data_IF_413916306787
#
_entry.id   IF_413916306787
#
_cell.length_a   1.000
_cell.length_b   1.000
_cell.length_c   1.000
_cell.angle_alpha   90.00
_cell.angle_beta   90.00
_cell.angle_gamma   90.00
#
_symmetry.space_group_name_H-M   'P 1'
#
loop_
_entity.id
_entity.type
_entity.pdbx_description
1 polymer ?
#
# COMPACT_ATOMS: atom_id res chain seq x y z
N UNK A 1 7.73 30.09 -20.07
CA UNK A 1 6.35 29.60 -19.79
C UNK A 1 6.72 27.31 -19.51
N UNK A 2 7.31 27.76 -17.86
CA UNK A 2 7.09 26.14 -17.70
C UNK A 2 5.99 25.71 -17.90
N UNK A 3 5.33 24.37 -18.87
CA UNK A 3 4.59 24.07 -18.81
C UNK A 3 4.74 23.11 -17.44
N UNK A 4 3.33 22.90 -16.71
CA UNK A 4 3.25 22.17 -16.00
C UNK A 4 2.99 20.48 -16.19
N UNK A 5 4.41 19.76 -16.58
CA UNK A 5 4.32 18.67 -16.52
C UNK A 5 4.05 17.36 -15.33
N UNK A 6 2.72 16.93 -15.51
CA UNK A 6 2.67 15.98 -14.26
C UNK A 6 3.38 14.77 -15.07
N UNK A 7 3.50 13.77 -14.21
CA UNK A 7 3.86 12.31 -14.10
C UNK A 7 3.27 11.58 -12.52
N UNK A 8 3.23 10.06 -13.04
CA UNK A 8 2.38 9.67 -12.35
C UNK A 8 4.22 8.51 -11.46
N UNK A 9 4.12 9.00 -10.19
CA UNK A 9 5.57 8.24 -9.49
C UNK A 9 4.47 6.97 -8.28
N UNK A 10 5.45 6.24 -8.67
CA UNK A 10 5.23 5.43 -7.30
C UNK A 10 6.34 5.66 -5.94
N UNK A 11 5.80 5.79 -5.04
CA UNK A 11 6.70 6.07 -3.80
C UNK A 11 6.52 5.29 -3.09
N UNK A 12 7.68 4.35 -2.18
CA UNK A 12 7.39 3.74 -1.34
C UNK A 12 8.78 3.94 -0.21
N UNK A 13 8.08 3.82 0.72
CA UNK A 13 8.63 3.70 2.09
C UNK A 13 9.02 1.70 3.16
N UNK A 14 9.99 1.78 3.54
CA UNK A 14 10.00 0.52 4.56
C UNK A 14 11.18 0.47 5.76
N UNK A 15 11.45 -0.44 6.67
CA UNK A 15 12.10 -0.22 7.86
C UNK A 15 12.03 0.72 8.14
N UNK A 16 10.90 1.68 8.70
CA UNK A 16 11.28 3.00 9.43
C UNK A 16 10.78 2.95 10.64
N UNK A 17 10.41 1.73 11.20
CA UNK A 17 9.92 1.97 12.63
C UNK A 17 10.51 0.65 13.95
N UNK A 18 10.29 0.72 14.78
CA UNK A 18 10.76 -0.39 15.80
C UNK A 18 9.14 -0.69 17.00
N UNK A 19 9.51 -1.25 18.01
CA UNK A 19 8.66 -2.12 18.87
C UNK A 19 7.77 -0.85 19.43
N UNK A 20 8.87 0.56 19.77
CA UNK A 20 8.15 1.29 20.32
C UNK A 20 7.38 2.49 19.48
N UNK A 21 8.02 2.75 18.32
CA UNK A 21 7.63 3.81 17.45
C UNK A 21 6.18 3.50 16.72
N UNK A 22 5.83 4.75 16.16
CA UNK A 22 4.59 4.71 15.08
C UNK A 22 5.12 3.49 13.66
N UNK A 23 4.52 2.43 13.30
CA UNK A 23 4.83 1.92 12.51
C UNK A 23 4.90 2.60 11.18
N UNK A 24 5.43 2.04 9.91
CA UNK A 24 5.80 2.18 8.63
C UNK A 24 4.78 2.96 7.83
N UNK A 25 3.41 2.35 8.34
CA UNK A 25 2.36 3.03 7.98
C UNK A 25 1.61 4.12 7.74
N UNK A 26 2.18 4.92 9.30
CA UNK A 26 2.02 6.08 9.38
C UNK A 26 3.43 7.17 8.54
N UNK A 27 4.35 6.98 8.81
CA UNK A 27 5.09 7.36 8.00
C UNK A 27 4.69 7.56 6.91
N UNK A 28 4.62 7.18 5.57
CA UNK A 28 3.93 6.65 4.46
C UNK A 28 2.91 7.72 4.24
N UNK A 29 1.82 7.50 5.50
CA UNK A 29 0.73 9.02 5.50
C UNK A 29 0.99 10.31 5.52
N UNK A 30 1.91 10.27 6.19
CA UNK A 30 2.66 11.67 7.06
C UNK A 30 3.66 12.44 5.87
N UNK A 31 3.93 11.57 4.61
CA UNK A 31 4.86 12.26 3.93
C UNK A 31 3.82 12.28 2.68
N UNK A 32 2.91 11.45 2.12
CA UNK A 32 1.93 12.04 1.07
C UNK A 32 1.00 13.36 1.70
N UNK A 33 1.05 13.17 2.65
CA UNK A 33 -0.12 14.76 3.30
C UNK A 33 0.91 16.07 2.63
N UNK A 34 2.29 15.69 3.32
CA UNK A 34 3.38 16.88 2.96
C UNK A 34 3.21 17.00 1.02
N UNK A 35 3.29 16.19 0.20
CA UNK A 35 3.61 16.60 -0.95
C UNK A 35 2.10 17.51 -1.33
N UNK A 36 0.98 16.79 -1.05
CA UNK A 36 -0.40 17.61 -1.58
C UNK A 36 -0.35 18.79 -0.59
N UNK A 37 0.38 19.42 0.68
CA UNK A 37 0.34 20.34 1.45
C UNK A 37 1.44 21.16 0.85
N UNK A 38 2.19 20.60 0.22
CA UNK A 38 3.29 21.51 -0.34
C UNK A 38 2.24 22.11 -1.53
N UNK A 39 1.24 21.43 -2.38
CA UNK A 39 0.82 21.87 -3.64
C UNK A 39 1.70 20.85 -5.14
N UNK A 40 2.69 19.76 -4.78
CA UNK A 40 3.36 19.12 -5.50
C UNK A 40 2.50 18.33 -6.80
N UNK A 41 1.65 17.49 -5.87
CA UNK A 41 0.51 16.64 -6.34
C UNK A 41 0.02 16.54 -5.70
N UNK A 42 -1.08 15.41 -6.24
CA UNK A 42 -2.05 14.44 -5.52
C UNK A 42 -1.66 13.06 -5.15
N UNK A 43 -1.62 12.50 -4.15
CA UNK A 43 -1.41 11.05 -3.98
C UNK A 43 -2.68 10.30 -4.08
N UNK A 44 -2.44 8.86 -4.20
CA UNK A 44 -3.11 8.00 -3.87
C UNK A 44 -3.32 7.21 -1.97
N UNK A 45 -4.11 5.98 -2.17
CA UNK A 45 -4.27 5.25 -1.03
C UNK A 45 -2.77 4.47 -0.47
N UNK A 46 -2.94 4.12 -0.01
CA UNK A 46 -1.51 3.49 0.82
C UNK A 46 -1.81 2.15 0.34
N UNK A 47 -0.93 1.06 0.04
CA UNK A 47 -0.93 -0.55 -0.16
C UNK A 47 0.23 -0.73 0.89
N UNK A 48 -0.21 -1.76 1.82
CA UNK A 48 1.14 -2.53 2.49
C UNK A 48 1.33 -3.78 2.02
N UNK A 49 2.65 -4.10 1.75
CA UNK A 49 2.89 -5.17 1.15
C UNK A 49 3.17 -6.34 2.50
N UNK A 50 3.00 -7.27 2.82
CA UNK A 50 3.72 -7.73 3.35
C UNK A 50 4.69 -8.74 2.09
N UNK A 51 6.12 -8.75 3.09
CA UNK A 51 7.48 -9.48 2.15
C UNK A 51 7.64 -10.90 3.34
N UNK A 52 8.43 -11.49 2.51
CA UNK A 52 9.24 -12.57 3.47
C UNK A 52 9.47 -12.42 4.79
N UNK A 53 8.74 -13.61 5.54
CA UNK A 53 9.08 -14.02 6.98
C UNK A 53 9.66 -15.34 6.76
N UNK A 54 11.36 -14.47 7.41
CA UNK A 54 12.55 -15.59 7.38
C UNK A 54 13.11 -14.82 8.71
N UNK A 55 14.36 -15.72 9.31
CA UNK A 55 14.85 -15.27 10.64
C UNK A 55 15.89 -14.87 10.21
N UNK A 56 16.90 -14.96 8.89
CA UNK A 56 17.66 -13.94 8.45
C UNK A 56 17.26 -12.64 7.91
N UNK A 57 16.14 -12.06 8.15
CA UNK A 57 15.41 -10.84 7.85
C UNK A 57 15.03 -10.53 9.52
N UNK A 58 15.75 -9.10 9.50
CA UNK A 58 15.22 -8.61 10.75
C UNK A 58 13.72 -7.76 10.62
N UNK A 59 13.02 -7.62 11.66
CA UNK A 59 12.16 -7.25 11.44
C UNK A 59 11.07 -6.72 12.61
N UNK A 60 10.14 -5.90 13.34
CA UNK A 60 9.64 -5.31 14.01
C UNK A 60 8.68 -6.51 14.53
N UNK A 61 7.09 -5.95 14.45
CA UNK A 61 6.15 -6.72 14.30
C UNK A 61 6.07 -7.82 13.17
N UNK A 62 6.42 -6.91 11.90
CA UNK A 62 5.84 -7.78 10.76
C UNK A 62 6.92 -7.69 9.81
N UNK A 63 7.79 -8.38 8.78
CA UNK A 63 8.87 -7.70 7.35
C UNK A 63 7.17 -7.11 6.64
N UNK A 64 7.16 -5.79 6.09
CA UNK A 64 6.40 -5.24 5.46
C UNK A 64 6.64 -3.74 5.21
N UNK A 65 6.28 -3.62 3.35
CA UNK A 65 6.65 -2.47 3.09
C UNK A 65 5.24 -1.39 2.32
N UNK A 66 5.35 0.02 2.45
CA UNK A 66 4.09 0.55 2.00
C UNK A 66 4.70 1.24 0.62
N UNK A 67 3.45 1.57 0.01
CA UNK A 67 3.93 2.23 -1.48
C UNK A 67 2.46 3.33 -1.83
N UNK A 68 2.38 3.46 -2.60
CA UNK A 68 1.51 4.92 -2.77
C UNK A 68 1.73 5.58 -4.43
N UNK A 69 0.99 6.13 -4.92
CA UNK A 69 1.01 6.49 -6.17
C UNK A 69 0.48 8.08 -5.85
N UNK A 70 1.58 9.14 -7.02
CA UNK A 70 1.00 10.42 -6.83
C UNK A 70 1.41 11.14 -8.24
N UNK A 71 0.30 11.62 -8.77
CA UNK A 71 0.46 12.69 -9.73
C UNK A 71 1.53 13.55 -9.50
N UNK A 72 2.63 13.81 -9.94
CA UNK A 72 3.55 14.63 -9.59
C UNK A 72 3.83 15.88 -10.37
N UNK A 73 4.13 17.42 -10.16
CA UNK A 73 3.99 18.07 -11.21
C UNK A 73 5.86 18.32 -11.11
N UNK A 74 6.85 17.34 -12.15
CA UNK A 74 7.62 17.71 -12.49
C UNK A 74 8.85 18.11 -11.87
N UNK A 75 8.37 19.75 -11.85
CA UNK A 75 9.46 20.81 -11.39
C UNK A 75 9.29 20.44 -9.99
N UNK A 76 8.99 19.59 -9.02
CA UNK A 76 9.13 19.53 -8.17
C UNK A 76 9.62 17.79 -7.91
N UNK A 77 10.36 17.44 -9.00
CA UNK A 77 10.80 16.06 -8.75
C UNK A 77 11.93 15.91 -7.62
N UNK A 78 12.85 16.73 -8.07
CA UNK A 78 13.97 16.68 -6.84
C UNK A 78 14.06 17.14 -5.83
N UNK A 79 12.90 18.29 -5.42
CA UNK A 79 12.45 18.60 -4.25
C UNK A 79 11.92 17.30 -3.19
N UNK A 80 10.95 16.71 -3.96
CA UNK A 80 10.60 15.30 -3.47
C UNK A 80 11.50 14.53 -2.95
N UNK A 81 12.35 14.09 -3.81
CA UNK A 81 13.57 13.14 -3.23
C UNK A 81 14.57 13.51 -1.70
N UNK A 82 14.57 14.83 -2.21
CA UNK A 82 15.40 15.69 -1.02
C UNK A 82 13.98 15.86 0.45
N UNK A 83 13.01 16.54 0.10
CA UNK A 83 11.90 16.05 1.55
C UNK A 83 11.73 15.02 1.67
N UNK A 84 12.21 14.12 0.86
CA UNK A 84 12.16 12.23 1.36
C UNK A 84 12.76 11.72 2.13
N UNK A 85 14.02 12.53 1.94
CA UNK A 85 14.99 11.79 2.29
C UNK A 85 14.97 12.48 3.96
N UNK A 86 14.98 13.65 4.04
CA UNK A 86 14.74 14.70 5.27
C UNK A 86 13.49 13.99 5.94
N UNK A 87 12.76 13.81 5.80
CA UNK A 87 11.76 13.65 6.34
C UNK A 87 11.84 11.91 7.24
N UNK A 88 12.61 11.23 6.23
CA UNK A 88 13.25 9.92 6.99
C UNK A 88 14.06 10.20 8.21
N UNK A 89 14.99 10.77 7.99
CA UNK A 89 16.43 11.35 8.96
C UNK A 89 15.48 11.67 10.06
N UNK A 90 14.12 12.15 9.69
CA UNK A 90 13.75 13.11 11.11
C UNK A 90 13.18 12.55 11.95
N UNK A 91 11.78 11.44 11.26
CA UNK A 91 10.91 10.79 12.17
C UNK A 91 11.04 9.36 11.96
N UNK A 92 12.17 8.90 11.25
CA UNK A 92 12.30 7.20 11.44
C UNK A 92 12.44 7.11 12.41
N UNK A 93 12.61 5.13 13.40
CA UNK A 93 12.69 5.02 14.67
C UNK A 93 14.13 4.98 14.52
N UNK A 94 14.59 5.44 15.91
CA UNK A 94 16.69 5.56 16.17
C UNK A 94 16.66 3.34 15.76
N UNK A 95 17.69 3.28 15.36
CA UNK A 95 18.19 1.98 15.35
C UNK A 95 17.50 1.58 14.03
N UNK A 96 16.34 1.65 13.19
CA UNK A 96 15.66 1.11 12.30
C UNK A 96 16.71 1.68 10.85
N UNK A 97 16.30 0.89 9.75
CA UNK A 97 16.88 0.72 8.43
C UNK A 97 15.94 1.14 7.14
N UNK A 98 15.66 2.53 7.21
CA UNK A 98 14.38 2.78 6.22
C UNK A 98 15.18 3.41 4.87
N UNK A 99 14.40 2.77 3.97
CA UNK A 99 14.42 2.36 2.64
C UNK A 99 13.74 3.82 1.87
N UNK A 100 14.09 4.27 1.31
CA UNK A 100 13.15 5.57 0.15
C UNK A 100 13.27 5.23 -1.22
N UNK A 101 12.17 4.45 -1.93
CA UNK A 101 12.37 4.45 -3.59
C UNK A 101 11.43 5.10 -3.89
N UNK A 102 11.61 5.99 -5.24
CA UNK A 102 10.99 7.38 -5.78
C UNK A 102 11.10 6.42 -7.66
N UNK A 103 9.74 6.18 -8.33
CA UNK A 103 9.65 5.32 -9.83
C UNK A 103 8.59 6.11 -10.50
N UNK A 104 9.38 7.08 -11.29
CA UNK A 104 8.10 7.27 -12.22
C UNK A 104 7.76 6.06 -13.10
N UNK A 105 6.59 6.18 -13.68
CA UNK A 105 5.98 5.07 -14.45
C UNK A 105 6.61 5.10 -15.53
N UNK A 106 7.01 5.66 -16.37
CA UNK A 106 7.12 6.15 -17.57
C UNK A 106 8.62 5.40 -17.51
N UNK A 107 9.45 4.84 -16.60
CA UNK A 107 10.52 4.24 -16.29
C UNK A 107 10.45 2.87 -16.02
N UNK A 108 9.43 2.87 -15.37
CA UNK A 108 8.86 1.74 -15.18
C UNK A 108 7.79 0.77 -15.36
N UNK A 109 7.14 1.03 -16.17
CA UNK A 109 6.12 0.42 -17.18
C UNK A 109 6.35 -0.64 -17.97
N UNK A 110 5.51 -1.93 -17.73
CA UNK A 110 5.61 -3.35 -18.54
C UNK A 110 7.08 -3.85 -17.86
N UNK A 111 7.79 -3.05 -16.88
CA UNK A 111 8.73 -3.93 -16.37
C UNK A 111 9.12 -5.26 -15.31
N UNK A 112 9.15 -6.42 -16.19
CA UNK A 112 9.20 -7.66 -16.29
C UNK A 112 10.58 -7.86 -14.65
N UNK A 113 11.38 -7.20 -14.95
CA UNK A 113 12.65 -7.63 -13.95
C UNK A 113 12.08 -7.01 -12.83
N UNK A 114 11.64 -6.05 -12.59
CA UNK A 114 10.86 -5.32 -11.51
C UNK A 114 9.83 -6.15 -10.85
N UNK A 115 8.77 -6.86 -11.86
CA UNK A 115 7.87 -7.55 -11.07
C UNK A 115 8.09 -8.60 -10.82
N UNK A 116 9.32 -9.58 -11.53
CA UNK A 116 10.45 -10.53 -10.87
C UNK A 116 11.08 -10.43 -9.71
N UNK A 117 11.43 -9.38 -9.29
CA UNK A 117 12.55 -8.86 -8.08
C UNK A 117 11.44 -8.99 -7.07
N UNK A 118 10.10 -7.79 -7.10
CA UNK A 118 9.05 -8.29 -5.66
C UNK A 118 8.30 -9.22 -5.50
N UNK A 119 8.35 -10.33 -6.19
CA UNK A 119 7.47 -11.75 -6.53
C UNK A 119 8.63 -12.03 -5.55
N UNK A 120 9.84 -12.07 -5.82
CA UNK A 120 10.99 -12.88 -5.04
C UNK A 120 11.07 -12.19 -3.84
N UNK A 121 11.15 -11.02 -3.28
CA UNK A 121 11.24 -10.20 -2.16
C UNK A 121 10.05 -11.01 -1.20
N UNK A 122 9.33 -11.76 -1.48
CA UNK A 122 7.60 -12.19 -1.12
C UNK A 122 8.05 -13.98 -0.38
N UNK A 123 9.28 -14.17 -0.99
CA UNK A 123 9.57 -15.81 -0.50
C UNK A 123 10.87 -16.32 -0.59
N UNK A 124 11.87 -15.15 -0.89
CA UNK A 124 13.49 -15.55 -0.34
C UNK A 124 14.17 -14.11 0.22
N UNK A 125 15.18 -14.51 0.51
CA UNK A 125 15.78 -13.03 1.55
C UNK A 125 16.64 -12.57 -0.28
N UNK A 126 16.52 -11.65 -0.22
CA UNK A 126 17.47 -10.71 -1.31
C UNK A 126 18.48 -9.44 -0.88
N UNK A 127 19.48 -9.68 -1.63
CA UNK A 127 20.72 -8.64 -1.00
C UNK A 127 20.32 -7.13 -1.62
N UNK A 128 20.91 -5.91 -1.07
CA UNK A 128 21.27 -4.66 -1.00
C UNK A 128 21.57 -4.66 -2.77
N UNK A 129 22.64 -5.01 -3.29
CA UNK A 129 23.42 -4.82 -4.16
C UNK A 129 22.46 -5.35 -5.54
N UNK A 130 21.57 -6.25 -5.01
CA UNK A 130 20.56 -6.66 -5.97
C UNK A 130 19.63 -5.34 -6.33
N UNK A 131 19.22 -4.75 -5.49
CA UNK A 131 18.23 -4.36 -4.67
C UNK A 131 18.38 -2.23 -5.95
N UNK A 132 20.24 -1.97 -5.75
CA UNK A 132 20.51 -0.96 -6.35
C UNK A 132 20.87 -0.99 -7.82
N UNK A 133 21.33 -2.58 -8.11
CA UNK A 133 21.65 -3.02 -9.33
C UNK A 133 20.43 -2.89 -10.58
N UNK A 134 19.49 -3.24 -9.35
CA UNK A 134 18.16 -3.20 -10.54
C UNK A 134 17.67 -1.65 -10.64
N UNK A 135 17.38 -0.63 -9.48
CA UNK A 135 17.03 0.30 -9.60
C UNK A 135 17.69 1.05 -10.33
N UNK A 136 19.02 1.15 -10.24
CA UNK A 136 20.21 1.82 -11.45
C UNK A 136 19.44 1.30 -12.81
N UNK A 137 19.60 0.17 -13.09
CA UNK A 137 19.24 -0.04 -14.56
C UNK A 137 17.82 0.69 -15.00
N UNK A 138 17.10 0.73 -14.20
CA UNK A 138 15.84 1.42 -14.45
C UNK A 138 15.81 2.72 -14.22
N UNK A 139 16.71 3.41 -13.79
CA UNK A 139 16.68 4.54 -13.64
C UNK A 139 15.76 4.90 -12.34
N UNK A 140 15.26 4.31 -11.26
CA UNK A 140 14.99 4.51 -10.15
C UNK A 140 15.50 5.44 -9.46
N UNK A 141 14.93 6.30 -8.53
CA UNK A 141 15.70 6.83 -7.29
C UNK A 141 15.62 5.57 -5.98
N UNK A 142 16.37 5.26 -5.88
CA UNK A 142 16.65 4.04 -4.33
C UNK A 142 17.95 5.06 -3.54
N UNK A 143 17.40 5.18 -1.81
CA UNK A 143 18.50 5.70 -0.87
C UNK A 143 18.15 4.93 0.51
N UNK A 144 19.12 5.25 1.04
CA UNK A 144 18.72 4.69 2.50
C UNK A 144 19.14 5.53 3.58
N UNK A 145 18.59 5.76 4.54
CA UNK A 145 18.49 6.67 5.81
C UNK A 145 18.74 6.50 7.14
N UNK A 146 19.42 5.02 7.03
CA UNK A 146 19.66 4.47 8.01
C UNK A 146 20.41 3.62 8.73
N UNK A 147 20.92 2.94 9.79
CA UNK A 147 21.27 1.95 9.73
C UNK A 147 22.48 1.13 9.18
N UNK A 148 22.37 -0.38 8.90
CA UNK A 148 22.90 -1.21 7.28
C UNK A 148 22.37 -0.96 5.92
N UNK A 149 21.05 -0.09 6.01
CA UNK A 149 20.32 0.40 4.84
C UNK A 149 19.46 -0.73 4.17
N UNK A 150 19.18 -2.08 4.79
CA UNK A 150 18.37 -2.95 4.67
C UNK A 150 17.10 -2.55 4.12
N UNK A 151 16.56 -1.81 4.31
CA UNK A 151 15.25 -0.96 3.78
C UNK A 151 14.78 -1.33 2.52
N UNK A 152 15.87 -0.80 1.83
CA UNK A 152 15.91 -0.70 -0.09
C UNK A 152 15.24 -1.63 -0.52
N UNK A 153 15.51 -2.87 0.43
CA UNK A 153 15.16 -3.87 -0.27
C UNK A 153 13.49 -4.15 -0.45
N UNK A 154 13.54 -3.89 0.81
CA UNK A 154 11.59 -3.69 0.78
C UNK A 154 11.16 -2.30 -0.04
N UNK A 155 11.64 -1.25 0.06
CA UNK A 155 11.28 0.15 -0.61
C UNK A 155 10.78 -0.34 -1.97
N UNK A 156 11.98 -1.26 -2.51
CA UNK A 156 11.72 -1.43 -4.00
C UNK A 156 11.33 -2.59 -4.15
N UNK A 157 10.55 -3.69 -3.31
CA UNK A 157 9.68 -4.61 -3.60
C UNK A 157 8.70 -4.10 -3.90
N UNK A 158 8.07 -2.96 -3.02
CA UNK A 158 6.70 -2.72 -2.94
C UNK A 158 6.75 -1.63 -4.17
N UNK A 159 7.42 -1.19 -4.67
CA UNK A 159 6.94 -0.66 -6.22
C UNK A 159 6.78 -1.75 -7.24
N UNK A 160 7.19 -2.95 -7.07
CA UNK A 160 6.62 -3.37 -8.32
C UNK A 160 5.60 -4.47 -7.39
N UNK A 161 5.34 -4.47 -6.24
CA UNK A 161 3.84 -5.04 -5.94
C UNK A 161 3.55 -4.50 -5.92
N UNK A 162 3.17 -2.60 -5.85
CA UNK A 162 2.24 -1.82 -6.37
C UNK A 162 1.71 -1.48 -7.46
N UNK A 163 2.69 -1.84 -8.50
CA UNK A 163 3.03 -2.08 -10.14
C UNK A 163 2.45 -2.86 -10.68
N UNK A 164 2.20 -4.58 -9.95
CA UNK A 164 1.85 -5.46 -10.25
C UNK A 164 0.04 -5.29 -10.45
N UNK A 165 -0.02 -4.49 -9.13
CA UNK A 165 -1.44 -4.13 -9.09
C UNK A 165 -2.39 -4.90 -8.49
N UNK A 166 -2.06 -5.94 -7.71
CA UNK A 166 -2.89 -7.49 -7.49
C UNK A 166 -1.99 -7.96 -5.70
N UNK A 167 -1.51 -7.27 -5.61
CA UNK A 167 -0.89 -7.37 -4.08
C UNK A 167 -0.67 -6.67 -3.24
N UNK A 168 -1.03 -6.31 -2.14
CA UNK A 168 -1.28 -5.07 -0.71
C UNK A 168 -2.74 -5.24 0.31
N UNK A 169 -2.35 -5.05 1.07
CA UNK A 169 -3.71 -4.42 1.97
C UNK A 169 -3.89 -2.98 2.18
N UNK A 170 -5.16 -2.26 1.85
CA UNK A 170 -5.09 -0.78 1.78
C UNK A 170 -4.68 -0.76 3.50
N UNK A 171 -4.31 0.53 3.58
CA UNK A 171 -3.61 1.63 5.10
C UNK A 171 -4.86 2.26 5.24
N UNK A 172 -5.36 2.13 6.88
CA UNK A 172 -6.50 2.56 7.08
C UNK A 172 -7.83 1.80 7.39
N UNK A 173 -8.67 2.08 7.86
CA UNK A 173 -10.21 1.39 8.04
C UNK A 173 -10.99 2.73 7.14
N UNK A 174 -12.16 1.53 6.28
CA UNK A 174 -12.94 2.42 5.76
C UNK A 174 -14.26 2.41 6.56
N UNK A 175 -15.35 3.24 6.27
CA UNK A 175 -16.86 3.45 7.01
C UNK A 175 -16.70 3.39 8.56
N UNK A 176 -15.58 3.81 9.38
CA UNK A 176 -15.47 3.84 10.93
C UNK A 176 -16.61 4.59 11.67
N UNK A 177 -17.20 3.19 12.71
CA UNK A 177 -18.24 3.70 13.46
C UNK A 177 -19.60 3.18 12.78
N UNK A 178 -19.43 2.55 11.23
CA UNK A 178 -20.91 1.64 10.56
C UNK A 178 -20.91 0.46 10.54
N UNK A 179 -20.11 -0.33 12.19
CA UNK A 179 -20.29 -1.98 12.13
C UNK A 179 -22.06 -1.75 12.43
N UNK A 180 -22.26 -3.31 11.64
CA UNK A 180 -23.50 -3.63 11.58
C UNK A 180 -24.88 -3.17 11.16
N UNK A 181 -23.95 -2.24 10.09
CA UNK A 181 -24.75 -1.21 9.09
C UNK A 181 -24.62 -2.23 7.62
N UNK A 182 -26.19 -2.38 6.80
CA UNK A 182 -26.52 -2.41 5.93
C UNK A 182 -25.95 -1.61 5.02
N UNK A 183 -25.33 -1.41 3.57
CA UNK A 183 -25.23 -0.63 2.77
C UNK A 183 -25.08 -1.15 1.38
N UNK A 184 -25.40 -0.79 0.59
CA UNK A 184 -25.49 -1.01 -1.11
C UNK A 184 -24.02 -0.53 -1.61
N UNK A 185 -23.56 -1.89 -2.53
CA UNK A 185 -22.12 -1.29 -3.08
C UNK A 185 -22.36 0.29 -3.68
N UNK A 186 -22.86 0.55 -4.23
CA UNK A 186 -22.79 1.94 -4.19
C UNK A 186 -22.71 3.08 -3.58
N UNK A 187 -23.46 2.63 -2.55
CA UNK A 187 -23.37 3.65 -0.91
C UNK A 187 -21.76 3.56 -0.20
N UNK A 188 -21.03 2.40 -0.55
CA UNK A 188 -19.96 1.61 -0.11
C UNK A 188 -19.16 2.62 -0.89
N UNK A 189 -18.86 2.52 -2.35
CA UNK A 189 -17.88 3.19 -2.86
C UNK A 189 -18.43 4.79 -3.04
N UNK A 190 -19.82 5.28 -2.53
CA UNK A 190 -19.88 6.62 -2.25
C UNK A 190 -18.84 7.34 -1.18
N UNK A 191 -19.09 6.50 -0.25
CA UNK A 191 -18.95 6.98 1.23
C UNK A 191 -17.27 7.21 1.58
N UNK A 192 -16.34 6.20 0.83
CA UNK A 192 -15.38 5.64 0.85
C UNK A 192 -14.29 5.78 -0.22
N UNK A 193 -12.78 5.19 0.12
CA UNK A 193 -11.64 5.12 -0.88
C UNK A 193 -11.81 3.55 -1.59
N UNK A 194 -13.22 2.98 -1.66
CA UNK A 194 -13.02 1.77 -1.95
C UNK A 194 -13.84 2.10 -3.33
N UNK A 195 -13.07 1.32 -4.34
CA UNK A 195 -13.09 1.36 -5.65
C UNK A 195 -14.67 0.58 -6.31
N UNK A 196 -14.47 -0.66 -5.74
CA UNK A 196 -14.93 -1.55 -6.20
C UNK A 196 -15.83 -2.87 -4.60
N UNK A 197 -16.50 -3.50 -4.84
CA UNK A 197 -16.98 -4.79 -4.02
C UNK A 197 -16.74 -5.58 -4.61
N UNK A 198 -15.88 -7.23 -4.05
CA UNK A 198 -15.81 -8.21 -4.70
C UNK A 198 -15.79 -9.19 -4.11
N UNK A 199 -16.66 -10.58 -4.31
CA UNK A 199 -16.08 -11.93 -3.61
C UNK A 199 -14.63 -12.23 -3.53
N UNK A 200 -14.22 -13.22 -2.88
CA UNK A 200 -13.20 -13.88 -2.44
C UNK A 200 -12.92 -14.51 -3.44
N UNK A 201 -13.91 -14.99 -4.69
CA UNK A 201 -13.42 -15.31 -5.44
C UNK A 201 -13.77 -14.66 -6.86
N UNK A 202 -12.78 -13.68 -7.19
CA UNK A 202 -12.86 -12.51 -7.50
C UNK A 202 -14.45 -11.99 -8.40
N UNK A 203 -15.01 -12.50 -8.41
CA UNK A 203 -16.30 -11.83 -8.88
C UNK A 203 -17.01 -10.23 -8.28
N UNK A 204 -16.95 -9.31 -9.20
CA UNK A 204 -17.45 -8.57 -8.53
C UNK A 204 -19.33 -8.48 -8.39
N UNK A 205 -19.52 -7.37 -7.76
CA UNK A 205 -21.31 -7.22 -6.66
C UNK A 205 -21.77 -6.09 -7.75
N UNK A 206 -23.05 -6.16 -7.73
CA UNK A 206 -23.66 -5.14 -8.53
C UNK A 206 -23.67 -4.27 -7.73
N UNK A 207 -23.97 -2.56 -7.95
CA UNK A 207 -24.13 -1.16 -6.91
C UNK A 207 -25.50 -1.49 -6.10
N UNK A 208 -26.49 -2.40 -6.42
CA UNK A 208 -27.33 -2.52 -5.78
C UNK A 208 -27.33 -3.54 -4.61
N UNK A 209 -26.48 -4.58 -4.83
CA UNK A 209 -26.26 -5.85 -3.94
C UNK A 209 -25.70 -5.11 -2.62
N UNK A 210 -26.58 -5.70 -1.27
CA UNK A 210 -26.92 -5.44 -0.39
C UNK A 210 -25.04 -5.97 0.81
N UNK A 211 -24.65 -5.29 1.16
CA UNK A 211 -23.25 -5.63 2.24
C UNK A 211 -23.16 -5.79 3.25
N UNK A 212 -23.48 -6.20 4.56
CA UNK A 212 -23.32 -6.24 5.88
C UNK A 212 -21.89 -5.81 6.34
N UNK A 213 -21.47 -4.37 7.16
CA UNK A 213 -20.08 -4.19 7.53
C UNK A 213 -19.90 -4.53 8.61
N UNK A 214 -18.71 -5.31 8.96
CA UNK A 214 -17.63 -6.02 10.27
C UNK A 214 -17.44 -4.93 10.95
N UNK A 215 -16.73 -4.86 12.24
CA UNK A 215 -15.91 -3.98 13.00
C UNK A 215 -14.67 -3.19 11.88
N UNK A 216 -14.08 -4.25 10.91
CA UNK A 216 -13.05 -3.42 10.42
C UNK A 216 -13.18 -3.29 8.67
N UNK A 217 -13.83 -2.57 8.16
CA UNK A 217 -13.79 -2.62 7.39
C UNK A 217 -12.34 -2.33 6.41
N UNK A 218 -11.75 -2.79 5.65
CA UNK A 218 -10.69 -3.49 4.97
C UNK A 218 -10.78 -3.72 3.51
N UNK A 219 -10.43 -3.09 2.42
CA UNK A 219 -9.68 -3.13 1.03
C UNK A 219 -8.86 -3.84 1.04
N UNK A 220 -8.16 -4.30 -0.36
CA UNK A 220 -6.39 -4.84 -0.63
C UNK A 220 -6.97 -4.22 -2.27
N UNK A 221 -5.32 -4.09 -2.59
CA UNK A 221 -5.31 -3.65 -4.15
C UNK A 221 -5.53 -4.87 -4.71
N UNK A 222 -6.94 -5.18 -6.22
CA UNK A 222 -6.97 -5.93 -7.06
C UNK A 222 -6.55 -5.19 -8.35
N UNK A 223 -6.81 -5.96 -9.82
CA UNK A 223 -6.53 -5.00 -10.68
C UNK A 223 -5.92 -3.34 -10.07
N UNK A 224 -5.81 -2.91 -9.49
CA UNK A 224 -4.55 -1.58 -9.22
C UNK A 224 -6.01 -0.58 -8.75
N UNK A 225 -7.11 -1.11 -7.87
CA UNK A 225 -8.20 -0.84 -7.82
C UNK A 225 -7.99 -0.81 -6.10
N UNK A 226 -8.63 -0.04 -5.30
CA UNK A 226 -9.05 -0.64 -4.03
C UNK A 226 -10.27 -1.15 -3.76
N UNK A 227 -9.82 -2.66 -3.62
CA UNK A 227 -11.11 -3.86 -3.78
C UNK A 227 -12.01 -4.22 -2.14
N UNK A 228 -13.33 -4.22 -1.82
CA UNK A 228 -13.38 -4.76 -0.17
C UNK A 228 -13.73 -5.92 -1.25
N UNK A 229 -13.08 -6.60 -0.18
CA UNK A 229 -13.58 -8.10 -0.50
C UNK A 229 -15.13 -8.62 0.46
N UNK A 230 -15.80 -9.10 -0.04
CA UNK A 230 -16.69 -9.95 0.91
C UNK A 230 -16.87 -11.46 1.10
N UNK A 231 -17.21 -12.07 2.20
CA UNK A 231 -17.70 -13.22 1.99
C UNK A 231 -19.08 -13.67 2.13
N UNK A 232 -19.87 -14.53 1.92
CA UNK A 232 -21.41 -14.88 2.05
C UNK A 232 -21.84 -14.78 3.46
N UNK A 233 -22.99 -14.02 3.93
CA UNK A 233 -23.54 -13.71 5.03
C UNK A 233 -24.00 -14.39 5.65
N UNK A 234 -24.19 -15.20 6.72
CA UNK A 234 -25.15 -16.04 7.63
C UNK A 234 -26.11 -15.99 7.64
N UNK A 235 -27.21 -16.69 7.50
CA UNK A 235 -29.05 -16.14 7.26
C UNK A 235 -29.40 -16.00 8.41
N UNK A 236 -28.08 -15.67 9.47
CA UNK A 236 -28.98 -15.44 11.18
C UNK A 236 -27.98 -14.50 11.71
N UNK A 237 -28.35 -13.70 12.46
CA UNK A 237 -27.41 -13.06 13.52
C UNK A 237 -27.62 -13.87 14.51
N UNK A 238 -26.41 -13.49 15.73
CA UNK A 238 -26.45 -14.06 16.98
C UNK A 238 -27.71 -13.91 18.02
N UNK A 239 -28.63 -13.33 17.37
CA UNK A 239 -29.79 -12.74 18.11
C UNK A 239 -30.75 -14.04 17.51
N UNK A 240 -30.76 -14.88 16.73
CA UNK A 240 -31.56 -15.60 15.63
C UNK A 240 -31.99 -14.68 14.62
N UNK A 241 -31.69 -13.54 14.17
CA UNK A 241 -32.66 -12.39 13.34
C UNK A 241 -32.21 -12.96 12.14
N UNK A 242 -33.07 -13.10 11.17
CA UNK A 242 -32.54 -13.40 9.70
C UNK A 242 -32.07 -12.56 9.62
N UNK A 243 -30.76 -12.32 8.65
CA UNK A 243 -30.06 -11.37 7.63
C UNK A 243 -30.34 -11.38 6.57
N UNK A 244 -31.16 -10.34 6.06
CA UNK A 244 -31.22 -10.46 4.52
C UNK A 244 -30.27 -9.56 3.60
N UNK A 245 -29.13 -9.90 4.13
CA UNK A 245 -27.99 -9.50 2.82
C UNK A 245 -27.14 -10.91 2.22
N UNK A 246 -27.13 -10.96 1.59
CA UNK A 246 -26.08 -12.37 1.04
C UNK A 246 -24.28 -12.35 1.21
N UNK A 247 -24.31 -10.89 1.64
CA UNK A 247 -22.43 -10.50 1.54
C UNK A 247 -22.16 -9.72 3.15
N UNK A 248 -21.03 -10.21 3.63
CA UNK A 248 -20.44 -9.73 4.50
C UNK A 248 -19.60 -9.19 4.14
N UNK A 249 -18.36 -8.17 4.95
CA UNK A 249 -16.69 -7.51 4.33
C UNK A 249 -16.14 -8.84 5.14
N UNK A 250 -15.33 -9.26 4.37
CA UNK A 250 -14.23 -10.17 4.45
C UNK A 250 -13.17 -9.60 5.83
N UNK A 251 -13.07 -11.11 6.74
CA UNK A 251 -12.58 -11.07 8.30
C UNK A 251 -10.81 -10.42 8.03
N UNK A 252 -10.41 -9.73 8.53
CA UNK A 252 -9.20 -9.15 8.43
C UNK A 252 -7.92 -10.48 8.20
N UNK A 253 -8.05 -11.37 8.86
CA UNK A 253 -7.15 -13.13 8.93
C UNK A 253 -7.40 -13.44 7.72
N UNK A 254 -8.73 -13.11 6.86
CA UNK A 254 -8.72 -14.12 5.54
C UNK A 254 -7.91 -12.95 4.34
N UNK A 255 -7.77 -12.08 4.53
CA UNK A 255 -6.96 -10.85 4.14
C UNK A 255 -5.52 -10.81 4.13
N UNK A 256 -4.91 -12.14 5.00
CA UNK A 256 -3.29 -11.82 5.23
C UNK A 256 -2.77 -12.04 3.82
N UNK A 257 -2.73 -12.53 3.08
CA UNK A 257 -2.69 -13.46 1.61
C UNK A 257 -2.42 -12.41 0.67
N UNK A 258 -2.94 -10.89 0.63
CA UNK A 258 -2.97 -9.71 0.13
C UNK A 258 -2.08 -8.56 0.44
#
# INVERSE_FOLDING_TARGET
MTTNRFEKLFISLDDTDNLESLGTGHLAAAFARCIEKYGWGTTTFISRHQLYVHDDIPYTSHNSAMCFTAELNLAHHQALVEAGADFLLKESAPGSDPGFCVAPLSKIDGSHQLLRYSRRAKEEVLTKSEAYALAASLGIHLSEHGGTGQGVVGALAAVGLRLGGNDGRIKGKHLEGMAGKCLTVDEICQRSAVDAVWTMDYRPLKENEKVLLGEKVKSVLLQHQSVLLVVPGEDFDMTGARIDTPWVTCPRHLLQKY
#
